data_IF_200253587680
#
_entry.id   IF_200253587680
#
_cell.length_a   1.000
_cell.length_b   1.000
_cell.length_c   1.000
_cell.angle_alpha   90.00
_cell.angle_beta   90.00
_cell.angle_gamma   90.00
#
_symmetry.space_group_name_H-M   'P 1'
#
loop_
_entity.id
_entity.type
_entity.pdbx_description
1 polymer ?
#
# COMPACT_ATOMS: atom_id res chain seq x y z
N UNK A 1 -7.00 -14.05 14.70
CA UNK A 1 -7.29 -13.17 14.04
C UNK A 1 -5.90 -12.18 14.12
N UNK A 2 -5.22 -12.51 13.49
CA UNK A 2 -3.95 -11.33 13.36
C UNK A 2 -3.73 -9.71 13.52
N UNK A 3 -3.76 -9.11 14.09
CA UNK A 3 -4.02 -7.30 14.30
C UNK A 3 -3.78 -6.61 12.51
N UNK A 4 -2.32 -6.84 12.40
CA UNK A 4 -1.70 -6.73 10.82
C UNK A 4 -3.13 -7.19 9.94
N UNK A 5 -3.89 -8.44 10.10
CA UNK A 5 -4.76 -8.51 8.59
C UNK A 5 -6.20 -8.02 8.72
N UNK A 6 -6.58 -7.48 10.23
CA UNK A 6 -7.84 -7.24 11.08
C UNK A 6 -7.63 -5.36 9.93
N UNK A 7 -7.16 -4.49 10.59
CA UNK A 7 -6.49 -3.47 9.82
C UNK A 7 -6.58 -3.08 8.59
N UNK A 8 -5.52 -4.06 7.39
CA UNK A 8 -5.90 -3.93 6.28
C UNK A 8 -7.37 -4.51 6.02
N UNK A 9 -7.90 -5.31 6.49
CA UNK A 9 -9.34 -5.42 6.20
C UNK A 9 -9.89 -4.06 6.61
N UNK A 10 -10.18 -3.14 7.64
CA UNK A 10 -10.75 -2.15 7.45
C UNK A 10 -10.68 -1.34 6.63
N UNK A 11 -8.89 -1.16 5.95
CA UNK A 11 -8.53 0.06 5.20
C UNK A 11 -9.52 -0.39 3.56
N UNK A 12 -9.11 -1.82 3.70
CA UNK A 12 -9.87 -2.70 2.40
C UNK A 12 -11.14 -2.21 2.04
N UNK A 13 -12.28 -1.94 3.13
CA UNK A 13 -13.76 -1.80 3.50
C UNK A 13 -13.57 -0.17 3.01
N UNK A 14 -12.82 0.05 3.92
CA UNK A 14 -12.78 1.63 3.04
C UNK A 14 -12.76 2.38 1.41
N UNK A 15 -11.47 1.44 0.99
CA UNK A 15 -11.21 1.46 -0.62
C UNK A 15 -12.14 0.72 -1.28
N UNK A 16 -12.72 -0.21 -0.82
CA UNK A 16 -14.43 -0.81 -1.35
C UNK A 16 -15.62 -0.21 -1.74
N UNK A 17 -15.72 0.91 -0.61
CA UNK A 17 -17.26 1.72 -0.68
C UNK A 17 -16.88 2.55 -1.88
N UNK A 18 -15.16 2.92 -2.05
CA UNK A 18 -15.16 4.38 -3.16
C UNK A 18 -14.63 3.70 -4.18
N UNK A 19 -15.30 2.47 -4.67
CA UNK A 19 -14.98 1.13 -5.87
C UNK A 19 -13.30 0.86 -6.41
N UNK A 20 -12.73 1.22 -5.11
CA UNK A 20 -11.23 0.89 -5.30
C UNK A 20 -10.66 -0.13 -4.30
N UNK A 21 -10.61 -1.26 -4.37
CA UNK A 21 -10.53 -2.09 -3.32
C UNK A 21 -8.64 -2.79 -3.62
N UNK A 22 -8.26 -2.90 -2.16
CA UNK A 22 -6.84 -3.27 -2.51
C UNK A 22 -6.44 -4.46 -3.41
N UNK A 23 -5.25 -4.18 -4.00
CA UNK A 23 -4.75 -5.08 -4.77
C UNK A 23 -4.01 -5.76 -3.82
N UNK A 24 -3.57 -7.35 -4.35
CA UNK A 24 -2.64 -8.24 -3.44
C UNK A 24 -0.81 -7.19 -3.32
N UNK A 25 -0.43 -6.00 -4.56
CA UNK A 25 0.51 -5.51 -3.77
C UNK A 25 0.17 -4.71 -3.21
N UNK A 26 -0.45 -3.77 -2.75
CA UNK A 26 -1.02 -2.90 -1.89
C UNK A 26 -1.12 -3.63 -0.62
N UNK A 27 -1.52 -4.78 -0.77
CA UNK A 27 -2.14 -5.34 0.84
C UNK A 27 -0.31 -6.11 1.25
N UNK A 28 0.23 -6.54 0.42
CA UNK A 28 1.63 -7.17 0.89
C UNK A 28 2.24 -5.58 1.58
N UNK A 29 2.19 -4.42 0.43
CA UNK A 29 2.98 -3.12 1.05
C UNK A 29 2.87 -2.86 2.29
N UNK A 30 1.34 -2.85 2.50
CA UNK A 30 0.76 -2.28 3.78
C UNK A 30 1.30 -3.62 5.46
N UNK A 31 1.14 -4.88 4.78
CA UNK A 31 1.78 -5.30 5.53
C UNK A 31 3.49 -4.99 5.70
N UNK A 32 4.27 -4.85 5.21
CA UNK A 32 5.48 -4.29 5.31
C UNK A 32 5.63 -3.07 6.65
N UNK A 33 4.81 -2.21 5.66
CA UNK A 33 4.49 -0.62 6.65
C UNK A 33 4.41 -1.37 7.81
N UNK A 34 2.61 -1.90 8.50
CA UNK A 34 2.46 -2.02 9.72
C UNK A 34 3.36 -3.24 10.75
N UNK A 35 4.13 -4.13 10.08
CA UNK A 35 5.17 -4.87 10.70
C UNK A 35 6.75 -4.11 10.61
N UNK A 36 6.98 -2.95 10.43
CA UNK A 36 8.00 -2.14 10.63
C UNK A 36 9.30 -2.59 9.41
N UNK A 37 9.12 -3.77 8.46
CA UNK A 37 9.99 -3.49 7.53
C UNK A 37 10.35 -2.78 6.93
N UNK A 38 9.29 -2.31 6.29
CA UNK A 38 9.81 -0.57 5.47
C UNK A 38 8.60 0.44 6.37
N UNK A 39 8.83 1.40 5.85
CA UNK A 39 8.10 2.68 6.49
C UNK A 39 7.50 3.10 5.15
N UNK A 40 5.99 4.23 6.02
CA UNK A 40 5.29 5.09 4.86
C UNK A 40 6.36 5.56 3.79
N UNK A 41 6.82 6.45 4.37
CA UNK A 41 8.00 7.65 2.96
C UNK A 41 9.53 6.56 2.12
N UNK A 42 9.45 5.65 2.76
CA UNK A 42 10.19 4.57 1.46
C UNK A 42 8.77 4.04 0.49
N UNK A 43 7.99 3.85 1.01
CA UNK A 43 7.27 2.93 -0.22
C UNK A 43 6.58 3.87 -1.15
N UNK A 44 6.12 5.49 -0.23
CA UNK A 44 5.66 6.26 -1.26
C UNK A 44 6.61 6.62 -2.44
N UNK A 45 7.92 7.17 -1.65
CA UNK A 45 9.52 6.95 -2.81
C UNK A 45 9.26 6.03 -3.98
N UNK A 46 9.21 4.77 -3.29
CA UNK A 46 8.68 3.64 -4.66
C UNK A 46 7.99 3.62 -5.38
N UNK A 47 6.94 4.22 -4.80
CA UNK A 47 5.87 4.29 -5.74
C UNK A 47 5.92 5.53 -6.94
N UNK A 48 5.87 7.12 -5.88
CA UNK A 48 6.58 7.68 -6.75
C UNK A 48 7.88 7.53 -8.16
N UNK A 49 8.70 6.77 -7.74
CA UNK A 49 9.93 6.26 -8.74
C UNK A 49 8.95 5.33 -10.13
N UNK A 50 8.20 4.23 -9.51
CA UNK A 50 7.81 3.34 -10.22
C UNK A 50 6.54 4.17 -11.22
N UNK A 51 5.82 5.00 -10.72
CA UNK A 51 4.56 5.91 -11.70
C UNK A 51 5.67 7.08 -12.13
N UNK A 52 6.53 7.61 -11.83
CA UNK A 52 7.07 8.45 -12.89
C UNK A 52 7.78 8.08 -14.43
N UNK A 53 6.90 8.57 -15.32
CA UNK A 53 7.91 8.49 -16.22
C UNK A 53 8.92 9.50 -16.11
N UNK A 54 10.41 8.85 -16.52
CA UNK A 54 10.74 9.33 -16.81
C UNK A 54 11.38 10.34 -18.45
N UNK A 55 10.89 11.74 -18.54
CA UNK A 55 11.05 11.92 -20.02
C UNK A 55 11.94 11.60 -20.31
N UNK A 56 12.41 11.06 -21.44
CA UNK A 56 13.49 11.07 -22.31
C UNK A 56 13.63 12.64 -22.92
N UNK A 57 14.87 13.07 -22.83
CA UNK A 57 15.90 13.69 -22.91
C UNK A 57 16.56 14.04 -23.82
#
# INVERSE_FOLDING_TARGET
MDRVEKLIGEINGTMAIEGMPLTEEDRDMLRRCITGKTTPDEEIKRLVKKYSVVPER
#
